data_IF_757849182560
#
_entry.id   IF_757849182560
#
_cell.length_a   1.000
_cell.length_b   1.000
_cell.length_c   1.000
_cell.angle_alpha   90.00
_cell.angle_beta   90.00
_cell.angle_gamma   90.00
#
_symmetry.space_group_name_H-M   'P 1'
#
loop_
_entity.id
_entity.type
_entity.pdbx_description
1 polymer ?
#
# COMPACT_ATOMS: atom_id res chain seq x y z
N UNK A 1 -13.34 -20.80 1.44
CA UNK A 1 -12.19 -20.49 0.37
C UNK A 1 -12.04 -18.85 0.76
N UNK A 2 -10.99 -18.54 1.41
CA UNK A 2 -10.33 -17.02 1.58
C UNK A 2 -10.44 -16.52 0.48
N UNK A 3 -11.53 -15.17 0.50
CA UNK A 3 -10.84 -14.00 -0.88
C UNK A 3 -10.40 -12.95 -0.22
N UNK A 4 -9.34 -12.72 -0.67
CA UNK A 4 -8.69 -11.37 -0.43
C UNK A 4 -9.27 -9.84 -0.24
N UNK A 5 -8.96 -8.78 -0.04
CA UNK A 5 -9.71 -7.62 0.22
C UNK A 5 -8.70 -6.83 -0.63
N UNK A 6 -8.68 -6.22 -1.37
CA UNK A 6 -7.39 -5.58 -2.21
C UNK A 6 -7.44 -4.10 -2.29
N UNK A 7 -7.54 -2.82 -1.90
CA UNK A 7 -6.88 -1.68 -2.10
C UNK A 7 -5.93 -1.27 -3.58
N UNK A 8 -6.84 -0.75 -4.66
CA UNK A 8 -5.42 -0.35 -5.37
C UNK A 8 -5.06 1.36 -5.01
N UNK A 9 -4.25 1.76 -5.12
CA UNK A 9 -3.90 3.15 -5.36
C UNK A 9 -3.40 3.77 -6.36
N UNK A 10 -4.26 4.28 -7.46
CA UNK A 10 -3.92 4.20 -8.95
C UNK A 10 -3.20 5.77 -9.02
N UNK A 11 -2.32 6.07 -9.78
CA UNK A 11 -1.86 7.33 -10.35
C UNK A 11 -2.84 7.52 -11.62
N UNK A 12 -3.12 8.98 -11.79
CA UNK A 12 -4.48 9.46 -12.38
C UNK A 12 -3.65 9.24 -14.38
N UNK A 13 -2.75 9.64 -14.27
CA UNK A 13 -2.20 10.20 -15.72
C UNK A 13 -1.65 8.88 -16.56
N UNK A 14 -1.12 7.51 -15.59
CA UNK A 14 -0.44 6.48 -15.69
C UNK A 14 -1.37 5.39 -15.77
N UNK A 15 -1.13 4.85 -14.10
CA UNK A 15 -1.67 3.61 -13.84
C UNK A 15 -3.48 3.23 -14.08
N UNK A 16 -4.25 4.22 -13.58
CA UNK A 16 -5.20 4.03 -13.71
C UNK A 16 -5.94 4.08 -15.52
N UNK A 17 -5.31 5.30 -16.72
CA UNK A 17 -5.66 4.80 -17.50
C UNK A 17 -5.25 3.71 -18.51
N UNK A 18 -4.39 3.09 -17.40
CA UNK A 18 -3.63 1.64 -17.95
C UNK A 18 -4.53 0.14 -17.34
N UNK A 19 -5.11 0.76 -16.40
CA UNK A 19 -6.69 0.48 -16.22
C UNK A 19 -7.71 0.29 -16.81
N UNK A 20 -8.05 1.76 -17.38
CA UNK A 20 -9.17 1.82 -18.17
C UNK A 20 -9.02 0.89 -19.72
N UNK A 21 -7.32 1.15 -20.41
CA UNK A 21 -6.83 0.30 -21.36
C UNK A 21 -7.30 -1.39 -21.09
N UNK A 22 -7.28 -2.07 -20.05
CA UNK A 22 -7.30 -3.05 -19.46
C UNK A 22 -9.04 -3.44 -19.92
N UNK A 23 -9.65 -2.56 -19.40
CA UNK A 23 -11.38 -3.27 -19.14
C UNK A 23 -11.55 -2.22 -20.67
N UNK A 24 -11.47 -1.10 -21.37
CA UNK A 24 -11.96 -1.42 -22.76
C UNK A 24 -11.13 -2.93 -23.60
N UNK A 25 -10.15 -2.68 -23.37
CA UNK A 25 -9.68 -4.18 -24.07
C UNK A 25 -10.53 -5.73 -23.49
N UNK A 26 -11.38 -5.71 -22.42
CA UNK A 26 -11.78 -6.74 -22.33
C UNK A 26 -10.98 -7.59 -21.17
N UNK A 27 -9.84 -7.29 -20.56
CA UNK A 27 -8.74 -8.04 -20.01
C UNK A 27 -9.18 -8.54 -18.47
N UNK A 28 -9.53 -10.14 -18.74
CA UNK A 28 -10.16 -10.56 -17.26
C UNK A 28 -9.14 -10.43 -16.44
N UNK A 29 -9.22 -9.95 -14.88
CA UNK A 29 -8.61 -10.04 -13.30
C UNK A 29 -9.73 -10.63 -12.92
N UNK A 30 -8.89 -11.22 -11.61
CA UNK A 30 -10.15 -11.15 -10.24
C UNK A 30 -10.73 -10.09 -9.43
N UNK A 31 -11.40 -9.87 -9.45
CA UNK A 31 -12.87 -8.64 -8.95
C UNK A 31 -12.39 -8.39 -7.29
N UNK A 32 -10.84 -8.63 -6.60
CA UNK A 32 -10.77 -8.38 -5.82
C UNK A 32 -10.08 -7.06 -5.41
N UNK A 33 -9.92 -6.38 -6.48
CA UNK A 33 -8.82 -4.76 -6.64
C UNK A 33 -9.91 -3.98 -6.68
N UNK A 34 -10.02 -2.71 -5.14
CA UNK A 34 -10.80 -1.44 -5.49
C UNK A 34 -9.87 -0.77 -5.49
N UNK A 35 -10.19 0.50 -6.89
CA UNK A 35 -9.18 1.21 -7.13
C UNK A 35 -9.71 2.43 -6.57
N UNK A 36 -8.50 3.27 -6.08
CA UNK A 36 -8.59 4.68 -5.77
C UNK A 36 -7.76 5.44 -6.44
N UNK A 37 -8.48 6.19 -7.14
CA UNK A 37 -7.62 7.32 -7.91
C UNK A 37 -7.00 8.47 -7.13
N UNK A 38 -5.71 8.39 -7.22
CA UNK A 38 -4.97 9.79 -6.61
C UNK A 38 -4.49 10.20 -8.30
N UNK A 39 -4.03 11.78 -7.99
CA UNK A 39 -3.30 12.20 -8.59
C UNK A 39 -2.03 11.81 -9.49
N UNK A 40 -1.01 11.97 -8.06
CA UNK A 40 0.44 11.24 -8.14
C UNK A 40 0.20 9.64 -7.02
N UNK A 41 1.17 9.16 -7.66
CA UNK A 41 1.32 7.97 -6.54
C UNK A 41 1.95 8.77 -5.12
N UNK A 42 2.83 9.24 -5.97
CA UNK A 42 3.25 10.58 -5.11
C UNK A 42 2.32 10.94 -3.55
N UNK A 43 1.15 10.95 -3.93
CA UNK A 43 -0.12 11.22 -3.09
C UNK A 43 -0.37 10.46 -2.09
N UNK A 44 -0.21 9.20 -2.30
CA UNK A 44 -0.17 8.02 -1.36
C UNK A 44 0.32 8.06 0.06
N UNK A 45 0.18 8.42 1.21
CA UNK A 45 0.44 8.98 2.39
C UNK A 45 0.86 7.26 2.82
N UNK A 46 1.55 7.61 3.88
CA UNK A 46 2.27 5.78 4.94
C UNK A 46 0.98 5.69 5.80
N UNK A 47 0.61 7.16 6.31
CA UNK A 47 -0.64 6.92 7.08
C UNK A 47 -2.30 6.45 6.64
N UNK A 48 -2.33 6.48 5.02
CA UNK A 48 -3.29 5.75 4.31
C UNK A 48 -3.23 4.31 4.65
N UNK A 49 -1.89 3.59 3.92
CA UNK A 49 -1.49 2.13 4.29
C UNK A 49 -1.70 1.54 5.35
N UNK A 50 -1.17 2.16 6.37
CA UNK A 50 -1.50 1.74 7.21
C UNK A 50 -2.95 1.97 7.93
N UNK A 51 -3.83 2.75 7.49
CA UNK A 51 -5.45 2.54 7.99
C UNK A 51 -5.93 1.68 7.42
N UNK A 52 -5.53 1.46 6.01
CA UNK A 52 -6.01 0.32 5.33
C UNK A 52 -5.73 -0.82 5.97
N UNK A 53 -4.58 -1.19 6.05
CA UNK A 53 -4.09 -2.68 6.63
C UNK A 53 -4.93 -2.72 8.08
N UNK A 54 -5.26 -1.73 8.89
CA UNK A 54 -5.54 -1.93 10.03
C UNK A 54 -7.08 -2.03 10.07
N UNK A 55 -8.16 -1.57 8.86
CA UNK A 55 -9.15 -1.83 8.56
C UNK A 55 -9.39 -3.38 8.23
N UNK A 56 -8.55 -4.10 8.17
CA UNK A 56 -8.46 -5.60 7.84
C UNK A 56 -8.79 -5.74 6.10
N UNK A 57 -7.71 -4.58 5.36
CA UNK A 57 -7.46 -4.80 4.14
C UNK A 57 -6.27 -5.57 4.06
N UNK A 58 -6.10 -6.98 3.34
CA UNK A 58 -5.38 -7.75 2.82
C UNK A 58 -4.24 -7.50 2.36
N UNK A 59 -4.55 -6.99 0.96
CA UNK A 59 -3.20 -6.25 -0.02
C UNK A 59 -3.58 -4.59 0.03
N UNK A 60 -2.77 -4.05 -0.24
CA UNK A 60 -1.91 -3.02 -0.93
C UNK A 60 -1.31 -2.86 -2.32
N UNK A 61 -2.30 -2.13 -3.48
CA UNK A 61 -1.46 -1.94 -4.25
C UNK A 61 -1.12 -0.63 -4.66
N UNK A 62 -0.52 0.32 -5.14
CA UNK A 62 0.59 1.21 -5.55
C UNK A 62 1.25 0.78 -6.80
N UNK A 63 0.10 2.01 -7.91
CA UNK A 63 0.81 2.10 -9.34
C UNK A 63 0.99 3.21 -9.77
N UNK A 64 1.79 3.71 -10.16
CA UNK A 64 2.15 5.13 -10.75
C UNK A 64 3.08 4.97 -12.90
N UNK A 65 3.06 6.29 -12.43
CA UNK A 65 4.34 6.69 -13.94
C UNK A 65 5.39 5.70 -13.38
N UNK A 66 6.12 5.61 -14.78
CA UNK A 66 7.57 4.41 -14.73
C UNK A 66 8.20 5.48 -13.89
N UNK A 67 9.55 5.41 -13.53
CA UNK A 67 10.55 6.14 -13.38
C UNK A 67 11.18 6.84 -14.16
N UNK A 68 11.03 8.12 -14.30
CA UNK A 68 11.30 9.71 -15.41
C UNK A 68 10.17 10.07 -15.97
N UNK A 69 9.02 9.28 -16.10
CA UNK A 69 7.80 9.52 -16.82
C UNK A 69 6.68 10.42 -15.90
N UNK A 70 7.38 10.75 -14.42
CA UNK A 70 6.55 11.07 -13.43
C UNK A 70 5.88 12.58 -14.12
N UNK A 71 4.25 12.84 -14.27
CA UNK A 71 3.96 13.86 -14.68
C UNK A 71 3.88 14.74 -13.79
N UNK A 72 4.30 14.60 -12.62
CA UNK A 72 4.82 15.77 -11.21
C UNK A 72 6.58 14.87 -10.83
N UNK A 73 7.23 14.88 -12.07
CA UNK A 73 8.17 14.89 -11.96
C UNK A 73 9.46 13.76 -11.07
N UNK A 74 8.97 13.93 -9.89
CA UNK A 74 9.40 13.07 -9.07
C UNK A 74 8.67 12.29 -8.34
N UNK A 75 7.47 12.79 -8.39
CA UNK A 75 6.65 12.22 -6.91
C UNK A 75 6.57 10.83 -6.79
N UNK A 76 6.90 10.07 -8.24
CA UNK A 76 7.05 8.51 -7.88
C UNK A 76 7.84 7.80 -7.42
N UNK A 77 9.24 8.26 -7.39
CA UNK A 77 10.29 7.99 -6.74
C UNK A 77 10.55 8.62 -5.08
N UNK A 78 9.36 9.88 -4.88
CA UNK A 78 9.48 9.56 -3.20
C UNK A 78 8.27 8.56 -2.98
N UNK A 79 7.49 8.23 -3.44
CA UNK A 79 6.55 7.34 -3.36
C UNK A 79 7.67 5.43 -2.97
N UNK A 80 8.06 5.57 -3.83
CA UNK A 80 8.99 4.36 -3.87
C UNK A 80 10.07 4.32 -2.11
N UNK A 81 10.59 5.20 -1.99
CA UNK A 81 11.09 5.56 -1.00
C UNK A 81 10.49 5.15 0.34
N UNK A 82 9.07 5.93 0.44
CA UNK A 82 8.12 6.33 1.59
C UNK A 82 7.20 4.36 1.64
N UNK A 83 7.12 3.71 0.51
CA UNK A 83 6.98 2.51 0.31
C UNK A 83 8.37 1.34 0.75
N UNK A 84 9.25 1.46 0.41
CA UNK A 84 10.51 0.87 1.53
C UNK A 84 10.84 0.22 2.68
N UNK A 85 10.52 2.43 3.14
CA UNK A 85 10.45 2.49 4.44
C UNK A 85 9.32 2.13 5.25
N UNK A 86 8.37 2.02 4.90
CA UNK A 86 7.00 1.22 5.15
C UNK A 86 7.03 -0.38 5.50
N UNK A 87 7.63 -0.90 4.37
CA UNK A 87 7.80 -2.06 4.57
C UNK A 87 9.08 -2.90 5.32
N UNK A 88 10.22 -1.87 5.77
CA UNK A 88 10.91 -2.10 6.70
C UNK A 88 9.93 -1.82 8.34
N UNK A 89 9.23 -1.13 8.14
CA UNK A 89 8.74 -1.05 9.18
C UNK A 89 7.37 -2.16 9.65
N UNK A 90 6.95 -2.40 8.64
CA UNK A 90 5.90 -3.98 8.85
C UNK A 90 6.53 -4.91 9.32
N UNK A 91 7.84 -4.76 8.57
CA UNK A 91 8.37 -6.38 9.07
C UNK A 91 9.19 -6.50 10.69
N UNK A 92 9.25 -4.95 10.93
CA UNK A 92 9.91 -4.73 12.52
C UNK A 92 8.65 -5.28 13.67
N UNK A 93 7.24 -4.78 12.87
CA UNK A 93 6.17 -5.05 13.96
C UNK A 93 5.53 -6.60 13.39
N UNK A 94 6.34 -7.17 13.33
CA UNK A 94 5.76 -8.37 12.64
C UNK A 94 4.48 -8.65 11.80
N UNK A 95 4.39 -7.61 10.70
CA UNK A 95 3.17 -8.36 9.66
C UNK A 95 4.70 -8.23 8.51
N UNK A 96 3.53 -9.44 7.15
CA UNK A 96 4.30 -9.24 5.90
C UNK A 96 4.28 -8.01 5.30
N UNK A 97 5.76 -7.68 4.96
CA UNK A 97 5.85 -6.30 3.88
C UNK A 97 5.14 -6.61 2.69
N UNK A 98 5.69 -7.71 2.22
CA UNK A 98 4.46 -8.29 0.64
C UNK A 98 3.21 -8.08 0.58
N UNK A 99 2.41 -7.42 1.74
CA UNK A 99 0.81 -6.78 1.41
C UNK A 99 0.91 -5.59 0.94
N UNK A 100 1.68 -4.99 1.10
CA UNK A 100 2.04 -3.98 0.40
C UNK A 100 2.87 -4.13 -1.12
N UNK A 101 2.73 -3.82 -2.34
CA UNK A 101 3.38 -3.60 -3.58
C UNK A 101 2.90 -2.24 -4.50
N UNK A 102 4.28 -1.78 -4.74
CA UNK A 102 4.35 -0.55 -5.50
C UNK A 102 4.89 -0.68 -6.84
N UNK A 103 4.46 -0.68 -7.47
CA UNK A 103 4.40 -1.28 -9.75
C UNK A 103 4.63 0.28 -10.35
N UNK A 104 5.36 -0.01 -11.23
CA UNK A 104 4.99 0.92 -12.47
C UNK A 104 4.19 0.37 -13.73
N UNK A 105 3.15 0.98 -13.55
CA UNK A 105 2.41 0.45 -14.98
C UNK A 105 2.18 2.09 -16.01
N UNK A 106 2.16 2.21 -17.24
CA UNK A 106 1.66 3.20 -18.01
C UNK A 106 0.34 3.35 -18.48
N UNK A 107 0.02 4.15 -19.45
CA UNK A 107 -1.48 4.08 -19.72
C UNK A 107 -1.56 3.41 -20.40
N UNK A 108 -0.65 2.78 -21.61
CA UNK A 108 -1.03 1.85 -22.41
C UNK A 108 -0.65 0.56 -22.41
N UNK A 109 0.09 0.02 -21.34
CA UNK A 109 0.03 -0.90 -20.40
C UNK A 109 -0.88 -1.84 -19.51
N UNK A 110 -2.22 -1.94 -20.48
CA UNK A 110 -3.70 -2.55 -19.87
C UNK A 110 -3.02 -4.05 -19.32
N UNK A 111 -2.12 -4.81 -19.95
CA UNK A 111 -2.14 -6.20 -20.03
C UNK A 111 -0.83 -6.21 -18.71
N UNK A 112 -0.26 -5.40 -18.70
CA UNK A 112 0.57 -5.46 -17.41
C UNK A 112 -0.30 -4.76 -16.44
N UNK A 113 -1.41 -4.27 -16.51
CA UNK A 113 -2.41 -4.05 -15.01
C UNK A 113 -2.88 -5.27 -15.21
N UNK A 114 -3.19 -6.06 -16.10
CA UNK A 114 -4.15 -7.15 -15.51
C UNK A 114 -3.51 -7.95 -15.37
N UNK A 115 -2.45 -8.80 -15.47
CA UNK A 115 -1.29 -9.55 -15.07
C UNK A 115 -0.75 -9.17 -13.51
N UNK A 116 -0.59 -8.20 -13.58
CA UNK A 116 -0.29 -7.46 -12.07
C UNK A 116 -1.63 -7.18 -11.06
N UNK A 117 -2.68 -7.41 -11.76
CA UNK A 117 -3.99 -7.37 -10.98
C UNK A 117 -3.93 -8.79 -10.36
N UNK A 118 -3.94 -9.70 -11.08
CA UNK A 118 -4.30 -10.76 -10.90
C UNK A 118 -2.80 -11.58 -10.01
N UNK A 119 -1.88 -11.56 -10.59
CA UNK A 119 -0.46 -12.10 -9.61
C UNK A 119 -0.67 -11.14 -8.38
N UNK A 120 -1.19 -10.13 -7.72
CA UNK A 120 -1.02 -9.59 -7.01
C UNK A 120 -2.19 -10.32 -5.76
N UNK A 121 -3.08 -10.50 -6.82
CA UNK A 121 -4.54 -11.21 -5.80
C UNK A 121 -4.41 -12.34 -5.44
N UNK A 122 -3.56 -13.44 -6.27
CA UNK A 122 -2.95 -14.84 -6.03
C UNK A 122 -2.39 -14.77 -5.01
N UNK A 123 -1.20 -13.81 -4.94
CA UNK A 123 -0.28 -13.89 -3.82
C UNK A 123 -1.01 -13.34 -2.86
N UNK A 124 -1.83 -12.46 -2.47
CA UNK A 124 -2.39 -12.27 -1.08
C UNK A 124 -3.45 -13.33 -0.86
N UNK A 125 -3.62 -13.93 -1.60
CA UNK A 125 -4.78 -14.95 -1.57
C UNK A 125 -3.68 -16.27 -1.14
N UNK A 126 -2.49 -16.23 -1.29
CA UNK A 126 -2.02 -17.98 -0.59
C UNK A 126 -1.50 -16.68 0.87
N UNK A 127 -0.80 -16.07 1.14
CA UNK A 127 -0.82 -15.52 2.15
C UNK A 127 -1.70 -15.74 3.32
N UNK A 128 -3.35 -15.40 3.18
CA UNK A 128 -4.36 -15.80 3.98
C UNK A 128 -4.33 -14.32 4.02
N UNK A 129 -5.45 -14.61 5.18
CA UNK A 129 -6.14 -12.71 6.05
C UNK A 129 -4.97 -11.90 6.69
N UNK A 130 -5.15 -11.13 6.42
CA UNK A 130 -3.78 -9.83 7.40
C UNK A 130 -4.21 -9.94 8.83
N UNK A 131 -3.22 -10.60 9.63
CA UNK A 131 -2.76 -10.85 11.06
C UNK A 131 -3.49 -10.06 11.75
N UNK A 132 -3.78 -8.47 11.46
CA UNK A 132 -3.71 -7.60 12.57
C UNK A 132 -5.01 -7.49 11.98
N UNK A 133 -6.02 -7.73 11.26
CA UNK A 133 -7.72 -8.29 11.68
C UNK A 133 -8.13 -9.16 12.37
N UNK A 134 -6.92 -10.19 12.44
CA UNK A 134 -7.38 -11.09 13.59
C UNK A 134 -7.06 -10.55 14.91
N UNK A 135 -6.20 -9.61 15.09
CA UNK A 135 -5.48 -9.37 16.57
C UNK A 135 -6.68 -8.31 16.92
N UNK A 136 -7.67 -8.11 16.69
CA UNK A 136 -8.53 -6.56 16.64
C UNK A 136 -8.27 -5.51 16.85
N UNK A 137 -6.99 -4.78 16.48
CA UNK A 137 -6.40 -3.34 16.50
C UNK A 137 -7.26 -2.44 16.73
N UNK A 138 -7.52 -1.71 17.36
CA UNK A 138 -8.61 -0.65 17.28
C UNK A 138 -7.82 0.42 17.72
N UNK A 139 -6.68 1.54 16.79
CA UNK A 139 -6.40 2.30 16.48
C UNK A 139 -6.89 3.30 15.54
N UNK A 140 -8.01 4.45 16.13
CA UNK A 140 -8.30 5.81 15.25
C UNK A 140 -8.07 6.51 14.41
N UNK A 141 -8.03 7.26 13.25
CA UNK A 141 -6.90 7.60 12.28
C UNK A 141 -6.74 9.22 13.26
N UNK A 142 -5.80 9.75 13.27
CA UNK A 142 -5.03 10.67 13.93
C UNK A 142 -4.41 11.53 13.09
N UNK A 143 -4.79 13.17 12.74
CA UNK A 143 -4.27 13.85 11.65
C UNK A 143 -2.60 14.29 12.06
N UNK A 144 -2.57 14.01 13.22
CA UNK A 144 -1.11 14.35 13.78
C UNK A 144 -0.39 13.12 13.09
N UNK A 145 0.13 12.60 11.99
CA UNK A 145 0.60 11.32 11.38
C UNK A 145 2.00 10.47 12.74
N UNK A 146 2.65 11.24 13.23
CA UNK A 146 3.90 10.42 14.42
C UNK A 146 2.90 10.26 15.40
N UNK A 147 1.62 10.91 15.79
CA UNK A 147 1.03 10.54 16.87
C UNK A 147 0.27 9.08 16.78
N UNK A 148 -0.17 9.24 15.48
CA UNK A 148 -1.24 7.96 14.83
C UNK A 148 -0.35 6.74 14.44
N UNK A 149 1.52 6.67 13.92
CA UNK A 149 2.07 5.69 13.88
C UNK A 149 2.80 4.66 15.09
N UNK A 150 2.62 6.20 16.40
CA UNK A 150 3.27 5.59 17.63
C UNK A 150 1.97 5.08 18.01
N UNK A 151 0.94 5.30 18.34
CA UNK A 151 -0.54 4.82 18.53
C UNK A 151 -0.06 3.02 17.68
N UNK A 152 0.00 2.85 16.54
CA UNK A 152 -0.56 1.31 15.91
C UNK A 152 0.77 0.88 16.49
N UNK A 153 1.89 1.64 16.87
CA UNK A 153 3.13 0.75 16.96
C UNK A 153 3.04 -0.07 18.75
N UNK A 154 2.91 0.94 19.78
CA UNK A 154 2.53 0.54 20.58
C UNK A 154 1.00 -0.43 21.04
N UNK A 155 0.07 -0.35 20.19
CA UNK A 155 -0.90 -1.17 20.26
C UNK A 155 -0.41 -2.84 19.97
N UNK A 156 0.32 -2.51 18.79
CA UNK A 156 1.10 -4.21 18.02
C UNK A 156 1.80 -4.56 19.02
N UNK A 157 3.01 -3.71 19.27
CA UNK A 157 4.33 -4.47 20.03
C UNK A 157 3.93 -4.46 21.06
N UNK A 158 3.18 -3.45 21.98
CA UNK A 158 2.83 -3.37 23.71
C UNK A 158 4.03 -2.52 24.36
N UNK A 159 3.92 -2.40 25.37
CA UNK A 159 5.56 -1.48 25.65
C UNK A 159 6.51 -2.18 25.64
N UNK A 160 7.14 -2.46 24.95
CA UNK A 160 8.46 -3.12 24.85
C UNK A 160 9.71 -2.30 24.45
N UNK A 161 10.52 -2.17 24.92
CA UNK A 161 11.79 -1.57 25.23
C UNK A 161 12.15 -1.59 23.19
N UNK A 162 11.88 -2.27 22.29
CA UNK A 162 11.92 -2.13 20.78
C UNK A 162 10.93 -1.18 20.10
N UNK A 163 9.79 -1.03 20.84
CA UNK A 163 9.23 -0.15 20.18
C UNK A 163 9.68 1.38 20.49
N UNK A 164 10.39 1.61 21.72
CA UNK A 164 10.80 2.82 21.56
C UNK A 164 12.01 2.91 20.76
N UNK A 165 12.70 1.95 20.50
CA UNK A 165 13.68 2.54 18.98
C UNK A 165 13.18 2.83 17.68
N UNK A 166 11.99 1.73 17.67
CA UNK A 166 11.34 2.03 16.10
C UNK A 166 10.75 3.35 16.32
N UNK A 167 10.12 3.77 17.19
CA UNK A 167 9.54 4.95 17.22
C UNK A 167 10.25 6.60 16.93
N UNK A 168 11.39 6.04 17.66
CA UNK A 168 12.64 7.12 17.32
C UNK A 168 13.33 7.27 15.80
N UNK A 169 13.49 6.31 15.38
CA UNK A 169 13.88 5.95 14.26
C UNK A 169 12.44 6.54 13.27
N UNK A 170 11.61 6.52 13.63
CA UNK A 170 10.05 6.96 12.75
C UNK A 170 10.31 8.63 12.88
N UNK A 171 10.19 9.19 14.28
CA UNK A 171 10.09 10.48 15.20
C UNK A 171 11.24 11.16 13.78
N UNK A 172 12.59 10.96 13.61
CA UNK A 172 13.66 11.23 13.00
C UNK A 172 13.31 11.67 11.12
N UNK A 173 12.55 11.34 10.96
CA UNK A 173 12.36 10.71 9.56
C UNK A 173 10.93 11.45 8.74
N UNK A 174 9.65 11.89 9.94
CA UNK A 174 8.92 12.44 9.89
C UNK A 174 9.09 14.04 10.10
N UNK A 175 10.00 14.25 10.37
CA UNK A 175 11.17 15.80 10.40
C UNK A 175 11.56 16.30 9.02
#
# INVERSE_FOLDING_TARGET
MFEPKIIAFLCNWCSYAGSDTAGVSRMQYPPNIRIIRVMCSGRVDIAFILQALLSGIDGILIAGCHPGECHYIDGNLKAERRVNFLKELLKNIGIEPERVKITWISASEGKKFQETAKEFTEFIRSMGPNPLKLKKVNVKFDENKREFIRKIISEICGKRMESDKIIKKIEDMVK
#
